data_IF_762251830385
#
_entry.id   IF_762251830385
#
_cell.length_a   1.000
_cell.length_b   1.000
_cell.length_c   1.000
_cell.angle_alpha   90.00
_cell.angle_beta   90.00
_cell.angle_gamma   90.00
#
_symmetry.space_group_name_H-M   'P 1'
#
loop_
_entity.id
_entity.type
_entity.pdbx_description
1 polymer ?
#
# COMPACT_ATOMS: atom_id res chain seq x y z
N UNK A 1 -7.37 49.84 4.28
CA UNK A 1 -8.58 49.01 3.93
C UNK A 1 -7.76 47.82 4.40
N UNK A 2 -8.17 47.34 5.32
CA UNK A 2 -7.64 46.15 6.02
C UNK A 2 -8.60 45.30 5.71
N UNK A 3 -8.16 44.76 4.48
CA UNK A 3 -8.34 43.34 4.24
C UNK A 3 -8.05 41.74 5.89
N UNK A 4 -9.02 42.13 6.45
CA UNK A 4 -8.76 40.96 7.84
C UNK A 4 -8.95 39.56 7.45
N UNK A 5 -8.22 39.24 6.64
CA UNK A 5 -8.52 37.31 6.39
C UNK A 5 -9.11 36.47 7.07
N UNK A 6 -10.32 36.71 7.58
CA UNK A 6 -10.93 35.78 9.07
C UNK A 6 -10.75 34.56 7.98
N UNK A 7 -9.60 33.74 8.35
CA UNK A 7 -9.22 32.08 8.20
C UNK A 7 -10.73 31.66 9.32
N UNK A 8 -11.61 31.09 8.38
CA UNK A 8 -12.98 30.52 9.48
C UNK A 8 -12.07 29.55 9.85
N UNK A 9 -12.21 29.41 11.06
CA UNK A 9 -11.91 27.97 12.02
C UNK A 9 -12.14 26.35 11.34
N UNK A 10 -11.31 25.89 10.80
CA UNK A 10 -11.70 24.62 10.58
C UNK A 10 -12.70 23.67 11.50
N UNK A 11 -13.77 22.79 11.44
CA UNK A 11 -14.37 22.12 12.53
C UNK A 11 -13.42 21.54 13.12
N UNK A 12 -13.33 20.49 14.07
CA UNK A 12 -11.85 19.97 14.63
C UNK A 12 -12.44 18.28 14.20
N UNK A 13 -12.00 17.62 13.43
CA UNK A 13 -11.87 16.35 13.34
C UNK A 13 -11.40 15.24 14.38
N UNK A 14 -12.35 14.02 14.19
CA UNK A 14 -11.50 13.14 15.28
C UNK A 14 -11.05 11.81 14.20
N UNK A 15 -10.52 10.99 14.77
CA UNK A 15 -9.66 10.00 13.72
C UNK A 15 -10.29 8.49 14.19
N UNK A 16 -10.75 7.87 13.61
CA UNK A 16 -11.63 6.62 13.69
C UNK A 16 -11.34 5.89 12.82
N UNK A 17 -11.13 4.12 12.96
CA UNK A 17 -11.37 3.22 12.16
C UNK A 17 -12.65 2.96 11.33
N UNK A 18 -12.59 2.99 10.06
CA UNK A 18 -14.05 3.15 8.98
C UNK A 18 -14.11 1.40 9.36
N UNK A 19 -15.44 0.88 9.77
CA UNK A 19 -15.86 -0.26 9.65
C UNK A 19 -16.21 -0.71 8.04
N UNK A 20 -16.03 -1.94 7.95
CA UNK A 20 -16.14 -2.39 6.55
C UNK A 20 -17.55 -2.00 6.03
N UNK A 21 -18.61 -2.23 6.30
CA UNK A 21 -19.83 -1.99 6.02
C UNK A 21 -20.23 -0.44 5.51
N UNK A 22 -18.86 0.69 5.93
CA UNK A 22 -19.33 2.23 5.91
C UNK A 22 -18.30 2.47 4.90
N UNK A 23 -18.02 1.24 4.34
CA UNK A 23 -16.53 1.78 2.97
C UNK A 23 -17.41 2.27 1.82
N UNK A 24 -18.35 2.61 1.61
CA UNK A 24 -19.62 2.60 0.59
C UNK A 24 -19.42 4.32 0.38
N UNK A 25 -19.29 4.72 1.60
CA UNK A 25 -18.94 6.35 1.77
C UNK A 25 -17.45 7.01 1.04
N UNK A 26 -16.76 5.75 0.55
CA UNK A 26 -15.43 6.54 0.17
C UNK A 26 -15.85 6.42 -1.24
N UNK A 27 -16.34 5.92 -1.74
CA UNK A 27 -16.86 6.28 -3.06
C UNK A 27 -17.37 7.20 -3.65
N UNK A 28 -17.55 8.62 -3.35
CA UNK A 28 -18.02 10.08 -3.73
C UNK A 28 -16.74 10.63 -3.36
N UNK A 29 -15.54 10.20 -2.55
CA UNK A 29 -14.04 11.13 -2.45
C UNK A 29 -13.47 11.24 -3.25
N UNK A 30 -12.42 12.12 -3.68
CA UNK A 30 -11.83 12.12 -4.46
C UNK A 30 -10.30 10.72 -4.05
N UNK A 31 -10.61 9.97 -2.74
CA UNK A 31 -9.82 9.32 -2.64
C UNK A 31 -10.34 8.22 -3.56
N UNK A 32 -11.10 7.74 -3.69
CA UNK A 32 -11.88 6.69 -4.57
C UNK A 32 -11.62 6.72 -5.99
N UNK A 33 -11.21 7.61 -6.58
CA UNK A 33 -11.22 8.22 -7.90
C UNK A 33 -9.42 7.97 -8.12
N UNK A 34 -8.66 7.99 -7.41
CA UNK A 34 -7.72 8.16 -7.71
C UNK A 34 -7.18 6.37 -7.05
N UNK A 35 -8.10 6.05 -6.15
CA UNK A 35 -7.37 4.52 -5.76
C UNK A 35 -8.14 3.25 -6.00
N UNK A 36 -9.51 3.87 -6.22
CA UNK A 36 -10.51 2.68 -6.05
C UNK A 36 -11.45 2.86 -4.40
N UNK A 37 -12.36 2.49 -4.18
CA UNK A 37 -12.75 1.79 -2.53
C UNK A 37 -11.91 0.51 -2.55
N UNK A 38 -11.30 0.15 -1.79
CA UNK A 38 -10.73 -0.82 -1.14
C UNK A 38 -11.61 -2.74 -0.82
N UNK A 39 -11.06 -3.49 -1.41
CA UNK A 39 -11.90 -4.48 -0.92
C UNK A 39 -11.48 -4.51 0.88
N UNK A 40 -12.31 -4.45 1.51
CA UNK A 40 -12.30 -4.73 3.03
C UNK A 40 -11.98 -6.12 3.11
N UNK A 41 -11.64 -7.18 2.91
CA UNK A 41 -11.43 -8.34 2.78
C UNK A 41 -9.55 -8.16 3.10
N UNK A 42 -9.37 -6.87 2.82
CA UNK A 42 -7.68 -6.79 2.16
C UNK A 42 -7.10 -5.59 2.72
N UNK A 43 -8.32 -5.03 3.47
CA UNK A 43 -8.04 -3.26 3.96
C UNK A 43 -8.12 -3.16 5.27
N UNK A 44 -7.61 -2.14 5.96
CA UNK A 44 -7.78 -1.04 7.03
C UNK A 44 -7.79 -0.01 7.06
N UNK A 45 -9.29 0.78 7.33
CA UNK A 45 -9.09 2.14 6.74
C UNK A 45 -9.17 3.24 8.09
N UNK A 46 -8.22 4.15 8.18
CA UNK A 46 -8.56 4.87 9.34
C UNK A 46 -8.97 6.63 8.30
N UNK A 47 -10.07 6.94 8.96
CA UNK A 47 -10.76 8.08 8.39
C UNK A 47 -10.74 9.49 9.58
N UNK A 48 -10.51 10.31 9.44
CA UNK A 48 -10.73 11.88 9.79
C UNK A 48 -12.15 12.19 9.70
N UNK A 49 -12.53 12.13 10.42
CA UNK A 49 -14.33 12.86 10.33
C UNK A 49 -14.37 14.21 11.49
N UNK A 50 -15.32 14.71 10.56
CA UNK A 50 -16.07 15.88 11.52
C UNK A 50 -17.41 15.64 11.99
N UNK A 51 -17.58 16.18 13.28
CA UNK A 51 -18.77 16.24 13.85
C UNK A 51 -20.44 15.70 13.09
N UNK A 52 -20.23 16.44 12.40
CA UNK A 52 -21.25 16.47 11.38
C UNK A 52 -21.27 15.01 10.33
N UNK A 53 -20.00 14.00 10.65
CA UNK A 53 -20.07 12.90 9.93
C UNK A 53 -19.28 13.46 8.30
N UNK A 54 -19.14 14.20 8.20
CA UNK A 54 -17.79 14.69 6.66
C UNK A 54 -16.57 13.87 6.90
N UNK A 55 -16.51 12.93 6.22
CA UNK A 55 -15.05 12.55 5.78
C UNK A 55 -14.04 13.44 5.12
N UNK A 56 -13.18 13.92 5.99
CA UNK A 56 -12.14 15.15 5.53
C UNK A 56 -10.42 14.92 5.60
N UNK A 57 -10.32 13.39 5.68
CA UNK A 57 -9.01 12.39 5.52
C UNK A 57 -8.96 10.93 5.09
N UNK A 58 -8.30 10.15 4.58
CA UNK A 58 -8.59 8.83 4.62
C UNK A 58 -7.39 8.67 4.54
N UNK A 59 -6.67 7.30 4.94
CA UNK A 59 -5.65 6.55 5.14
C UNK A 59 -5.76 5.24 4.79
N UNK A 60 -5.26 4.08 3.72
CA UNK A 60 -6.27 3.07 3.81
C UNK A 60 -4.85 2.25 4.20
N UNK A 61 -4.71 0.85 4.73
CA UNK A 61 -3.47 -0.02 4.70
C UNK A 61 -4.00 -1.14 4.31
N UNK A 62 -2.85 -1.47 2.88
CA UNK A 62 -3.76 -3.00 2.31
C UNK A 62 -2.65 -3.43 2.81
N UNK A 63 -3.48 -4.97 2.79
CA UNK A 63 -2.41 -6.27 2.17
C UNK A 63 -2.41 -6.18 1.56
N UNK A 64 -0.83 -6.69 1.13
CA UNK A 64 0.09 -6.74 -0.46
C UNK A 64 0.69 -8.12 0.09
N UNK A 65 0.69 -8.69 -1.17
CA UNK A 65 1.83 -9.89 -0.88
C UNK A 65 2.64 -9.72 -2.00
N UNK A 66 3.72 -9.73 -0.49
CA UNK A 66 5.64 -9.60 -0.47
C UNK A 66 5.91 -10.85 -1.25
N UNK A 67 6.39 -10.49 -2.38
CA UNK A 67 7.56 -11.82 -3.18
C UNK A 67 9.02 -11.86 -2.93
N UNK A 68 9.34 -13.04 -1.83
CA UNK A 68 10.65 -13.20 -1.46
C UNK A 68 10.94 -14.39 -1.67
N UNK A 69 12.23 -14.33 -1.38
CA UNK A 69 13.53 -15.61 -1.36
C UNK A 69 12.89 -16.49 -2.72
N UNK A 70 13.06 -15.90 -4.13
CA UNK A 70 13.52 -16.85 -5.40
C UNK A 70 15.05 -17.24 -5.17
N UNK A 71 15.23 -18.68 -5.07
CA UNK A 71 16.46 -19.11 -4.75
C UNK A 71 16.81 -20.68 -5.57
N UNK A 72 17.37 -20.71 -6.66
CA UNK A 72 17.48 -21.81 -7.27
C UNK A 72 18.93 -22.30 -7.12
N UNK A 73 18.77 -24.19 -7.03
CA UNK A 73 20.62 -24.60 -7.06
C UNK A 73 21.35 -23.99 -7.73
N UNK A 74 22.83 -24.17 -7.24
CA UNK A 74 24.06 -23.46 -8.59
C UNK A 74 23.87 -23.73 -9.52
N UNK A 75 23.64 -25.48 -9.89
CA UNK A 75 24.12 -26.30 -11.12
C UNK A 75 22.90 -25.94 -12.05
N UNK A 76 21.32 -25.44 -11.68
CA UNK A 76 20.04 -25.03 -12.40
C UNK A 76 20.47 -23.47 -12.74
N UNK A 77 21.30 -22.89 -12.45
CA UNK A 77 20.75 -21.42 -12.17
C UNK A 77 21.09 -20.86 -14.01
N UNK A 78 21.90 -21.85 -14.51
CA UNK A 78 22.13 -21.34 -15.83
C UNK A 78 21.09 -22.12 -16.77
N UNK A 79 20.13 -22.64 -16.16
CA UNK A 79 18.64 -23.63 -16.91
C UNK A 79 17.96 -22.69 -16.42
N UNK A 80 18.05 -21.16 -16.97
CA UNK A 80 16.64 -20.57 -16.82
C UNK A 80 15.35 -20.94 -17.14
N UNK A 81 15.04 -22.22 -17.33
CA UNK A 81 13.81 -22.58 -17.32
C UNK A 81 13.35 -22.95 -15.85
N UNK A 82 14.35 -23.59 -14.75
CA UNK A 82 13.63 -23.71 -13.58
C UNK A 82 13.10 -22.09 -13.05
N UNK A 83 13.88 -21.06 -12.61
CA UNK A 83 13.38 -20.16 -12.10
C UNK A 83 12.20 -19.15 -12.62
N UNK A 84 12.16 -19.55 -14.15
CA UNK A 84 10.69 -19.33 -15.47
C UNK A 84 9.68 -20.14 -14.76
N UNK A 85 10.00 -21.55 -14.87
CA UNK A 85 8.88 -22.15 -14.48
C UNK A 85 8.27 -21.84 -12.80
N UNK A 86 9.24 -21.11 -11.60
CA UNK A 86 8.67 -21.12 -10.61
C UNK A 86 8.10 -19.93 -10.26
N UNK A 87 8.10 -18.69 -11.32
CA UNK A 87 7.41 -17.93 -11.60
C UNK A 87 5.86 -17.85 -12.22
N UNK A 88 6.71 -18.58 -13.15
CA UNK A 88 4.97 -19.07 -14.23
C UNK A 88 4.20 -19.97 -13.04
N UNK A 89 4.62 -20.86 -11.74
CA UNK A 89 3.70 -21.38 -10.89
C UNK A 89 3.28 -20.42 -9.39
N UNK A 90 4.14 -19.21 -9.63
CA UNK A 90 3.93 -18.51 -8.41
C UNK A 90 2.39 -17.33 -9.14
N UNK A 91 2.77 -17.07 -10.25
CA UNK A 91 1.69 -15.99 -10.66
C UNK A 91 -0.17 -16.74 -11.04
N UNK A 92 0.26 -18.15 -11.55
CA UNK A 92 -0.99 -18.73 -11.68
C UNK A 92 -1.69 -18.96 -10.24
N UNK A 93 -0.63 -19.84 -9.01
CA UNK A 93 -1.03 -19.74 -7.63
C UNK A 93 -1.72 -18.50 -7.32
N UNK A 94 -1.17 -17.06 -7.42
CA UNK A 94 -1.68 -16.00 -6.78
C UNK A 94 -2.55 -15.93 -7.80
N UNK A 95 -3.19 -16.09 -8.95
CA UNK A 95 -4.52 -15.89 -9.75
C UNK A 95 -5.44 -16.53 -9.47
N UNK A 96 -5.13 -17.70 -9.18
CA UNK A 96 -5.80 -18.79 -7.74
C UNK A 96 -6.60 -17.95 -6.86
N UNK A 97 -5.61 -17.57 -5.63
CA UNK A 97 -5.85 -17.17 -4.55
C UNK A 97 -6.62 -15.58 -4.88
N UNK A 98 -7.07 -15.11 -6.24
CA UNK A 98 -7.61 -13.90 -6.25
C UNK A 98 -6.71 -12.74 -5.76
N UNK A 99 -4.98 -12.74 -5.99
CA UNK A 99 -4.19 -12.05 -5.32
C UNK A 99 -4.38 -11.12 -6.89
N UNK A 100 -4.62 -9.82 -6.66
CA UNK A 100 -4.57 -8.84 -8.52
C UNK A 100 -3.05 -8.17 -8.12
N UNK A 101 -2.60 -8.13 -6.85
CA UNK A 101 -1.48 -6.99 -7.16
C UNK A 101 -0.65 -8.06 -6.32
N UNK A 102 1.24 -8.03 -6.30
CA UNK A 102 1.90 -8.04 -5.56
C UNK A 102 3.63 -7.45 -5.84
N UNK A 103 4.06 -7.54 -4.88
CA UNK A 103 5.16 -6.66 -4.84
C UNK A 103 6.25 -7.42 -4.67
N UNK A 104 7.64 -7.12 -5.02
CA UNK A 104 8.91 -7.71 -4.53
C UNK A 104 10.16 -6.69 -4.07
N UNK A 105 11.03 -6.56 -3.53
CA UNK A 105 12.36 -5.51 -3.34
C UNK A 105 13.52 -6.42 -3.99
N UNK A 106 13.50 -5.98 -5.12
CA UNK A 106 15.17 -6.27 -6.27
C UNK A 106 16.33 -5.59 -6.47
N UNK A 107 17.43 -6.20 -5.38
CA UNK A 107 18.54 -5.56 -5.07
C UNK A 107 19.71 -5.56 -6.21
N UNK A 108 19.41 -6.82 -6.82
CA UNK A 108 20.68 -7.44 -8.26
C UNK A 108 20.15 -6.97 -9.42
N UNK A 109 20.52 -6.53 -10.06
CA UNK A 109 20.54 -6.06 -11.42
C UNK A 109 19.95 -6.99 -12.22
N UNK A 110 20.48 -8.29 -12.39
CA UNK A 110 20.44 -9.37 -13.09
C UNK A 110 18.78 -9.94 -12.59
N UNK A 111 18.64 -9.68 -11.51
CA UNK A 111 17.37 -10.41 -11.28
C UNK A 111 16.36 -9.46 -11.50
N UNK A 112 16.27 -7.90 -11.34
CA UNK A 112 15.63 -6.87 -11.74
C UNK A 112 15.38 -7.04 -13.24
N UNK A 113 16.32 -7.32 -14.28
CA UNK A 113 16.21 -7.75 -15.81
C UNK A 113 15.26 -8.85 -15.97
N UNK A 114 15.52 -10.10 -14.95
CA UNK A 114 14.43 -10.86 -15.37
C UNK A 114 12.96 -10.92 -14.28
N UNK A 115 12.74 -10.07 -13.72
CA UNK A 115 11.59 -9.60 -13.37
C UNK A 115 11.30 -8.83 -14.63
N UNK A 116 11.36 -7.89 -14.91
CA UNK A 116 11.09 -6.95 -15.75
C UNK A 116 10.20 -8.00 -17.32
N UNK A 117 11.41 -8.99 -17.44
CA UNK A 117 10.85 -9.59 -18.86
C UNK A 117 9.97 -10.57 -18.28
N UNK A 118 9.84 -11.04 -17.21
CA UNK A 118 8.52 -12.34 -16.60
C UNK A 118 7.30 -11.21 -16.46
N UNK A 119 6.96 -9.36 -16.52
CA UNK A 119 6.07 -8.54 -16.40
C UNK A 119 5.60 -7.84 -15.44
N UNK A 120 7.13 -7.63 -14.56
CA UNK A 120 7.12 -6.91 -13.41
C UNK A 120 7.38 -5.68 -14.03
N UNK A 121 6.58 -4.79 -13.09
CA UNK A 121 6.76 -3.29 -13.39
C UNK A 121 7.63 -2.56 -12.34
N UNK A 122 8.52 -1.84 -12.90
CA UNK A 122 9.51 -0.73 -11.85
C UNK A 122 8.43 0.19 -11.63
N UNK A 123 8.28 0.64 -10.25
CA UNK A 123 7.95 1.65 -9.73
C UNK A 123 8.61 2.90 -9.66
N UNK A 124 8.34 4.00 -10.14
CA UNK A 124 9.38 5.43 -9.75
C UNK A 124 8.55 5.86 -8.78
N UNK A 125 8.76 5.02 -7.39
CA UNK A 125 8.74 5.60 -6.09
C UNK A 125 9.50 5.31 -5.06
N UNK A 126 10.09 6.09 -4.16
CA UNK A 126 10.75 5.81 -2.54
C UNK A 126 9.68 4.80 -2.25
N UNK A 127 10.16 3.88 -1.52
CA UNK A 127 10.03 2.32 -0.78
C UNK A 127 10.78 3.19 0.51
N UNK A 128 9.38 3.76 1.91
CA UNK A 128 9.89 3.86 3.31
C UNK A 128 9.27 2.54 3.90
N UNK A 129 10.39 2.13 4.89
CA UNK A 129 10.49 0.85 5.45
C UNK A 129 9.80 1.53 6.80
N UNK A 130 8.79 1.27 7.68
CA UNK A 130 8.58 1.32 9.19
C UNK A 130 8.30 -0.34 10.08
N UNK A 131 8.98 -0.02 10.97
CA UNK A 131 9.71 -1.05 11.97
C UNK A 131 8.68 -0.79 13.47
N UNK A 132 7.53 -1.42 13.18
CA UNK A 132 6.34 -1.51 14.50
C UNK A 132 6.91 -2.10 15.94
N UNK A 133 8.20 -3.02 15.35
CA UNK A 133 8.75 -4.02 16.93
C UNK A 133 9.49 -3.14 17.29
N UNK A 134 9.65 -2.07 16.97
CA UNK A 134 10.33 -1.42 18.29
C UNK A 134 9.25 -0.82 18.86
N UNK A 135 10.11 -0.24 20.31
CA UNK A 135 9.01 0.37 21.24
C UNK A 135 8.34 2.04 20.57
N UNK A 136 7.12 2.46 20.85
CA UNK A 136 7.33 3.48 19.84
C UNK A 136 7.89 5.09 20.70
N UNK A 137 8.47 5.53 19.63
CA UNK A 137 9.87 6.92 19.84
C UNK A 137 8.38 7.91 20.74
N UNK A 138 9.22 8.12 21.70
CA UNK A 138 8.74 9.25 22.32
C UNK A 138 8.18 10.66 21.91
N UNK A 139 7.39 11.57 21.27
CA UNK A 139 6.78 12.03 20.40
C UNK A 139 7.82 13.60 20.59
N UNK A 140 9.45 13.93 20.12
CA UNK A 140 9.76 15.47 20.51
C UNK A 140 8.79 16.19 21.57
N UNK A 141 9.45 16.35 22.60
CA UNK A 141 9.04 17.72 23.57
C UNK A 141 8.66 18.84 22.37
N UNK A 142 7.55 19.25 22.32
CA UNK A 142 7.61 20.58 21.86
C UNK A 142 7.03 20.61 19.92
N UNK A 143 5.44 19.47 20.17
CA UNK A 143 5.10 19.94 18.74
C UNK A 143 3.48 19.99 19.61
N UNK A 144 3.60 21.51 19.49
CA UNK A 144 2.06 22.02 20.26
C UNK A 144 1.97 23.08 19.65
#
# INVERSE_FOLDING_TARGET
MNDTDTATALAPATVRQLPPEEYDRLADLPFAARYGVPDPRYAAILVAETPDGTIVGVWAALTTVHLDGLWVAPDYRRATAVAAKLLRGMKAMLRELGVLHSFTLVQDPEVLNMAIKAGFQRLPTDVCFLDLSAPPSTPPEGAA
#
